data_IF_776735813120
#
_entry.id   IF_776735813120
#
_cell.length_a   1.000
_cell.length_b   1.000
_cell.length_c   1.000
_cell.angle_alpha   90.00
_cell.angle_beta   90.00
_cell.angle_gamma   90.00
#
_symmetry.space_group_name_H-M   'P 1'
#
loop_
_entity.id
_entity.type
_entity.pdbx_description
1 polymer ?
#
# COMPACT_ATOMS: atom_id res chain seq x y z
N UNK A 1 26.40 -33.73 -1.72
CA UNK A 1 26.69 -33.04 -2.74
C UNK A 1 24.85 -32.15 -3.11
N UNK A 2 25.32 -31.51 -3.95
CA UNK A 2 23.92 -30.60 -4.43
C UNK A 2 22.52 -31.73 -4.72
N UNK A 3 22.68 -33.06 -5.23
CA UNK A 3 22.31 -34.12 -5.47
C UNK A 3 21.26 -34.74 -4.36
N UNK A 4 21.78 -34.70 -3.35
CA UNK A 4 21.77 -35.08 -1.98
C UNK A 4 21.03 -34.20 -1.06
N UNK A 5 21.24 -32.92 -1.46
CA UNK A 5 20.90 -31.93 -0.34
C UNK A 5 19.25 -32.03 0.14
N UNK A 6 18.51 -32.42 0.83
CA UNK A 6 17.11 -32.26 1.06
C UNK A 6 16.03 -31.00 0.35
N UNK A 7 16.83 -29.71 0.62
CA UNK A 7 15.87 -28.63 0.43
C UNK A 7 16.24 -28.30 -0.93
N UNK A 8 16.76 -28.50 -1.43
CA UNK A 8 17.23 -28.36 -3.19
C UNK A 8 15.47 -29.71 -3.70
N UNK A 9 15.96 -30.59 -2.95
CA UNK A 9 14.98 -32.01 -3.33
C UNK A 9 13.33 -31.57 -3.25
N UNK A 10 13.25 -30.80 -1.75
CA UNK A 10 12.05 -30.09 -1.45
C UNK A 10 11.46 -29.04 -2.36
N UNK A 11 12.33 -28.35 -2.83
CA UNK A 11 12.18 -27.17 -4.04
C UNK A 11 11.66 -27.72 -4.92
N UNK A 12 12.40 -28.95 -6.05
CA UNK A 12 11.78 -29.87 -7.19
C UNK A 12 10.54 -30.61 -6.73
N UNK A 13 9.83 -31.14 -5.38
CA UNK A 13 8.88 -31.85 -5.29
C UNK A 13 7.72 -30.39 -5.02
N UNK A 14 7.95 -29.31 -5.11
CA UNK A 14 6.78 -27.84 -4.94
C UNK A 14 6.41 -27.79 -5.91
N UNK A 15 6.79 -28.28 -7.32
CA UNK A 15 6.19 -28.30 -8.76
C UNK A 15 6.01 -26.54 -9.62
N UNK A 16 6.59 -25.96 -8.88
CA UNK A 16 6.33 -24.75 -9.15
C UNK A 16 7.01 -24.62 -10.69
N UNK A 17 6.81 -23.45 -11.31
CA UNK A 17 7.47 -23.27 -12.74
C UNK A 17 8.64 -22.86 -13.15
N UNK A 18 8.84 -21.97 -11.47
CA UNK A 18 10.35 -21.35 -11.77
C UNK A 18 11.16 -21.52 -10.60
N UNK A 19 12.49 -21.35 -10.15
CA UNK A 19 13.08 -21.94 -8.46
C UNK A 19 13.69 -20.67 -8.56
N UNK A 20 14.25 -19.69 -7.30
CA UNK A 20 15.03 -19.03 -7.08
C UNK A 20 15.88 -19.43 -5.50
N UNK A 21 16.88 -19.49 -5.93
CA UNK A 21 18.29 -19.87 -4.72
C UNK A 21 18.67 -18.85 -4.53
N UNK A 22 19.07 -18.61 -2.88
CA UNK A 22 20.13 -17.63 -2.69
C UNK A 22 21.75 -18.17 -2.23
N UNK A 23 22.67 -16.92 -2.85
CA UNK A 23 24.17 -17.12 -2.30
C UNK A 23 24.50 -16.13 -1.83
N UNK A 24 25.71 -16.44 -1.01
CA UNK A 24 26.56 -15.02 -0.39
C UNK A 24 27.12 -14.66 -1.59
N UNK A 25 27.27 -13.53 -1.61
CA UNK A 25 27.95 -12.59 -2.97
C UNK A 25 28.66 -11.87 -2.17
N UNK A 26 29.10 -11.88 -1.08
CA UNK A 26 30.13 -10.87 -0.39
C UNK A 26 31.11 -12.18 1.03
N UNK A 27 32.34 -11.62 0.44
CA UNK A 27 33.56 -11.90 1.27
C UNK A 27 33.44 -12.86 2.89
N UNK A 28 32.71 -11.96 3.46
CA UNK A 28 32.70 -11.35 4.94
C UNK A 28 31.61 -12.47 5.18
N UNK A 29 30.35 -12.43 4.27
CA UNK A 29 29.58 -13.38 4.36
C UNK A 29 29.68 -15.22 4.48
N UNK A 30 30.63 -15.30 3.26
CA UNK A 30 30.90 -16.35 3.11
C UNK A 30 31.79 -17.52 4.11
N UNK A 31 32.75 -16.35 4.40
CA UNK A 31 33.73 -16.89 5.31
C UNK A 31 33.47 -16.57 6.65
N UNK A 32 32.70 -15.63 7.20
CA UNK A 32 32.36 -15.44 8.74
C UNK A 32 31.41 -15.80 9.56
N UNK A 33 30.13 -16.18 7.90
CA UNK A 33 28.78 -16.50 8.33
C UNK A 33 28.34 -18.23 7.80
N UNK A 34 29.21 -17.91 6.64
CA UNK A 34 28.81 -19.60 6.43
C UNK A 34 29.78 -20.63 7.04
N UNK A 35 30.73 -20.01 7.42
CA UNK A 35 32.23 -20.51 7.71
C UNK A 35 32.65 -21.03 6.87
N UNK A 36 33.05 -20.90 5.33
CA UNK A 36 33.48 -21.69 4.27
C UNK A 36 34.26 -20.85 3.93
N UNK A 37 35.72 -21.34 2.47
CA UNK A 37 36.07 -20.69 1.31
C UNK A 37 35.71 -20.20 0.45
N UNK A 38 35.99 -18.69 0.11
CA UNK A 38 35.73 -18.40 -1.34
C UNK A 38 35.49 -19.35 -2.22
N UNK A 39 36.57 -20.17 -2.76
CA UNK A 39 36.42 -21.02 -3.58
C UNK A 39 35.09 -22.44 -3.20
N UNK A 40 34.89 -22.48 -2.41
CA UNK A 40 34.20 -23.62 -1.90
C UNK A 40 33.14 -23.00 -1.76
N UNK A 41 32.43 -21.75 -1.60
CA UNK A 41 31.15 -20.95 -1.59
C UNK A 41 31.00 -20.57 -3.19
N UNK A 42 31.75 -20.53 -3.84
CA UNK A 42 31.34 -20.84 -5.52
C UNK A 42 30.87 -22.10 -6.13
N UNK A 43 32.19 -22.86 -5.82
CA UNK A 43 31.53 -24.51 -6.28
C UNK A 43 29.84 -24.66 -5.27
N UNK A 44 29.90 -24.45 -4.22
CA UNK A 44 28.05 -24.68 -3.61
C UNK A 44 27.47 -23.95 -4.74
N UNK A 45 27.24 -22.70 -4.89
CA UNK A 45 26.45 -21.95 -6.08
C UNK A 45 26.13 -22.73 -7.37
N UNK A 46 27.63 -22.84 -7.96
CA UNK A 46 27.78 -23.65 -8.92
C UNK A 46 26.57 -25.09 -9.27
N UNK A 47 27.68 -25.91 -8.41
CA UNK A 47 26.67 -27.19 -8.29
C UNK A 47 25.11 -26.76 -7.71
N UNK A 48 24.38 -26.27 -7.02
CA UNK A 48 22.82 -25.93 -6.71
C UNK A 48 22.20 -25.33 -7.82
N UNK A 49 23.01 -24.27 -8.13
CA UNK A 49 22.03 -24.03 -9.60
C UNK A 49 22.24 -24.96 -11.02
N UNK A 50 23.64 -25.71 -11.36
CA UNK A 50 23.32 -26.73 -12.24
C UNK A 50 22.60 -27.68 -11.89
N UNK A 51 22.48 -28.56 -10.96
CA UNK A 51 21.21 -29.41 -10.13
C UNK A 51 19.78 -29.05 -10.57
N UNK A 52 19.47 -27.62 -10.37
CA UNK A 52 18.05 -27.35 -10.29
C UNK A 52 17.91 -26.75 -11.78
N UNK A 53 18.67 -26.85 -12.51
CA UNK A 53 18.53 -26.33 -13.82
C UNK A 53 18.41 -27.59 -14.52
N UNK A 54 18.19 -28.62 -14.27
CA UNK A 54 17.74 -29.79 -14.77
C UNK A 54 16.16 -29.93 -14.99
N UNK A 55 15.93 -29.57 -13.75
CA UNK A 55 14.45 -29.53 -13.30
C UNK A 55 13.54 -28.51 -13.39
N UNK A 56 14.05 -27.01 -13.53
CA UNK A 56 13.63 -26.05 -13.57
C UNK A 56 13.92 -25.07 -15.37
N UNK A 57 12.49 -24.51 -15.81
CA UNK A 57 12.98 -24.49 -17.52
C UNK A 57 13.68 -22.58 -16.56
N UNK A 58 13.04 -22.27 -15.73
CA UNK A 58 13.86 -20.40 -15.00
C UNK A 58 14.34 -20.49 -13.96
N UNK A 59 15.51 -20.56 -13.80
CA UNK A 59 16.38 -20.70 -12.44
C UNK A 59 16.91 -19.22 -12.12
N UNK A 60 16.63 -18.49 -10.72
CA UNK A 60 16.86 -17.08 -10.70
C UNK A 60 18.01 -17.59 -9.34
N UNK A 61 18.99 -16.72 -9.42
CA UNK A 61 19.92 -16.72 -8.39
C UNK A 61 20.26 -15.26 -7.72
N UNK A 62 19.51 -15.35 -6.65
CA UNK A 62 19.83 -14.12 -5.38
C UNK A 62 21.03 -13.97 -4.65
N UNK A 63 22.12 -12.54 -5.76
CA UNK A 63 23.39 -12.94 -5.31
C UNK A 63 23.19 -12.07 -3.61
N UNK A 64 23.02 -12.45 -3.03
CA UNK A 64 22.89 -11.68 -1.38
C UNK A 64 23.90 -11.02 -1.35
N UNK A 65 23.63 -9.46 -0.31
CA UNK A 65 24.96 -8.49 -0.16
C UNK A 65 25.52 -8.54 -0.85
N UNK A 66 24.98 -8.50 -2.24
CA UNK A 66 25.64 -8.21 -3.68
C UNK A 66 26.41 -7.38 -3.36
N UNK A 67 25.69 -6.05 -3.03
CA UNK A 67 25.95 -4.58 -3.19
C UNK A 67 27.25 -4.11 -1.92
N UNK A 68 27.32 -4.81 -0.78
CA UNK A 68 28.08 -4.15 -0.02
C UNK A 68 29.30 -5.00 -0.08
N UNK A 69 28.81 -6.43 -0.59
CA UNK A 69 30.33 -7.29 -1.19
C UNK A 69 30.87 -6.99 -1.99
N UNK A 70 30.17 -6.03 -2.94
CA UNK A 70 31.40 -5.43 -4.59
C UNK A 70 31.68 -4.15 -3.96
N UNK A 71 31.23 -3.55 -2.87
CA UNK A 71 32.12 -2.13 -2.48
C UNK A 71 33.47 -3.05 -1.86
N UNK A 72 33.48 -4.21 -0.82
CA UNK A 72 34.39 -5.12 -0.22
C UNK A 72 35.07 -5.54 -1.09
N UNK A 73 35.16 -6.30 -2.11
CA UNK A 73 35.69 -7.00 -3.06
C UNK A 73 34.90 -7.21 -4.19
N UNK A 74 35.06 -6.41 -5.25
CA UNK A 74 34.16 -6.24 -6.21
C UNK A 74 34.80 -7.45 -7.27
N UNK A 75 36.10 -8.43 -7.19
CA UNK A 75 37.04 -9.22 -7.99
C UNK A 75 35.55 -10.43 -7.47
N UNK A 76 35.01 -10.63 -6.16
CA UNK A 76 34.68 -11.68 -5.52
C UNK A 76 33.19 -12.05 -6.00
N UNK A 77 32.40 -10.84 -5.29
CA UNK A 77 31.52 -10.28 -5.66
C UNK A 77 30.77 -10.78 -7.20
N UNK A 78 31.92 -10.31 -8.11
CA UNK A 78 31.95 -10.75 -10.02
C UNK A 78 31.67 -12.08 -10.03
N UNK A 79 32.53 -13.02 -9.03
CA UNK A 79 33.00 -14.44 -9.60
C UNK A 79 32.18 -14.84 -8.81
N UNK A 80 31.30 -14.67 -8.02
CA UNK A 80 29.48 -15.33 -7.76
C UNK A 80 28.91 -15.16 -8.45
N UNK A 81 28.54 -14.03 -9.18
CA UNK A 81 27.71 -13.99 -10.28
C UNK A 81 28.15 -14.90 -11.59
N UNK A 82 29.50 -15.12 -11.99
CA UNK A 82 29.94 -15.42 -13.09
C UNK A 82 29.62 -17.55 -12.92
N UNK A 83 29.82 -17.60 -11.71
CA UNK A 83 29.88 -18.91 -11.75
C UNK A 83 28.38 -19.70 -11.63
N UNK A 84 27.59 -18.76 -10.86
CA UNK A 84 25.42 -18.86 -11.08
C UNK A 84 25.40 -18.95 -12.43
N UNK A 85 25.79 -17.80 -13.34
CA UNK A 85 25.74 -17.97 -14.74
C UNK A 85 26.33 -19.22 -15.74
N UNK A 86 27.82 -19.44 -15.47
CA UNK A 86 28.24 -20.74 -16.16
C UNK A 86 27.45 -22.06 -15.68
N UNK A 87 26.84 -21.99 -14.48
CA UNK A 87 25.84 -23.03 -14.19
C UNK A 87 24.62 -23.31 -14.70
N UNK A 88 24.63 -22.24 -15.39
CA UNK A 88 23.13 -22.26 -16.02
C UNK A 88 21.97 -21.21 -15.57
N UNK A 89 22.07 -20.43 -14.59
CA UNK A 89 21.13 -19.69 -14.20
C UNK A 89 20.66 -18.31 -15.06
N UNK A 90 19.13 -18.31 -15.15
CA UNK A 90 18.71 -17.22 -16.04
C UNK A 90 18.74 -15.57 -15.87
N UNK A 91 18.73 -15.05 -14.41
CA UNK A 91 18.70 -14.23 -13.93
C UNK A 91 19.78 -14.22 -13.06
N UNK A 92 20.03 -13.21 -12.64
CA UNK A 92 21.51 -13.08 -11.66
C UNK A 92 20.49 -11.71 -11.06
N UNK A 93 20.17 -11.67 -9.62
CA UNK A 93 19.48 -10.91 -8.93
C UNK A 93 20.32 -10.33 -8.00
N UNK A 94 20.81 -9.04 -8.23
CA UNK A 94 22.00 -8.05 -7.08
C UNK A 94 20.93 -7.68 -6.10
N UNK A 95 21.53 -8.01 -4.63
CA UNK A 95 20.40 -8.38 -3.76
C UNK A 95 21.43 -6.75 -2.82
N UNK A 96 20.66 -5.91 -2.51
CA UNK A 96 21.19 -4.85 -1.54
C UNK A 96 20.61 -5.10 0.00
N UNK A 97 21.05 -6.17 0.47
CA UNK A 97 20.43 -6.91 1.73
C UNK A 97 20.21 -5.88 3.06
N UNK A 98 21.28 -5.59 3.17
CA UNK A 98 21.23 -3.95 3.89
C UNK A 98 20.56 -3.09 3.72
N UNK A 99 19.92 -2.78 2.31
CA UNK A 99 18.73 -1.41 1.59
C UNK A 99 19.89 -0.13 1.84
N UNK A 100 20.97 -0.30 1.98
CA UNK A 100 22.05 0.67 2.20
C UNK A 100 22.50 1.66 1.27
N UNK A 101 22.76 1.37 -0.05
CA UNK A 101 22.63 1.96 -0.99
C UNK A 101 22.29 3.01 -1.20
N UNK A 102 22.94 4.25 -1.97
CA UNK A 102 22.14 5.26 -2.61
C UNK A 102 22.57 5.74 -4.30
N UNK A 103 21.49 5.94 -4.37
CA UNK A 103 21.23 5.99 -6.22
C UNK A 103 22.38 6.28 -6.80
N UNK A 104 23.12 6.88 -6.64
CA UNK A 104 24.54 6.67 -7.21
C UNK A 104 25.69 5.83 -7.33
N UNK A 105 25.61 5.05 -6.01
CA UNK A 105 26.36 3.59 -5.67
C UNK A 105 25.65 2.89 -6.84
N UNK A 106 24.72 2.74 -6.94
CA UNK A 106 23.44 1.88 -7.61
C UNK A 106 24.05 1.91 -9.47
N UNK A 107 23.89 3.17 -10.05
CA UNK A 107 24.34 3.17 -11.15
C UNK A 107 25.89 2.94 -11.01
N UNK A 108 26.95 3.45 -10.35
CA UNK A 108 28.49 2.84 -10.58
C UNK A 108 28.59 1.61 -10.41
N UNK A 109 27.81 0.33 -9.41
CA UNK A 109 28.27 -0.46 -9.80
C UNK A 109 27.70 -1.33 -10.22
N UNK A 110 26.65 -1.17 -11.05
CA UNK A 110 25.20 -2.04 -12.32
C UNK A 110 25.98 -1.68 -13.53
N UNK A 111 26.58 -0.70 -13.56
CA UNK A 111 27.92 0.03 -14.63
C UNK A 111 28.93 -0.50 -14.60
N UNK A 112 29.63 -1.38 -13.90
CA UNK A 112 30.51 -2.16 -13.55
C UNK A 112 30.03 -3.74 -13.81
N UNK A 113 29.47 -4.32 -13.44
CA UNK A 113 28.31 -5.49 -13.38
C UNK A 113 28.16 -5.76 -14.89
N UNK A 114 27.10 -4.57 -15.44
CA UNK A 114 27.10 -4.67 -17.08
C UNK A 114 28.52 -4.81 -18.02
N UNK A 115 29.53 -4.09 -17.76
CA UNK A 115 30.92 -4.80 -18.59
C UNK A 115 31.36 -5.83 -17.86
N UNK A 116 31.64 -6.44 -16.84
CA UNK A 116 32.16 -7.80 -16.18
C UNK A 116 31.41 -9.22 -16.27
N UNK A 117 29.72 -9.12 -16.81
CA UNK A 117 29.07 -10.28 -16.70
C UNK A 117 27.90 -9.85 -17.62
N UNK A 118 27.68 -10.66 -18.74
CA UNK A 118 26.65 -10.60 -19.59
C UNK A 118 25.93 -11.77 -19.88
N UNK A 119 24.72 -11.49 -18.80
CA UNK A 119 23.83 -11.63 -18.33
C UNK A 119 22.46 -11.18 -18.25
N UNK A 120 21.42 -11.65 -18.29
CA UNK A 120 19.74 -10.92 -17.54
C UNK A 120 19.97 -10.79 -15.96
N UNK A 121 19.86 -9.28 -15.38
CA UNK A 121 19.81 -8.93 -14.47
C UNK A 121 19.20 -8.66 -13.43
N UNK A 122 18.52 -8.94 -12.33
CA UNK A 122 17.64 -8.49 -11.60
C UNK A 122 18.06 -7.76 -10.49
N UNK A 123 16.96 -7.06 -9.90
CA UNK A 123 17.40 -6.26 -8.14
C UNK A 123 16.59 -6.47 -7.18
N UNK A 124 17.00 -6.23 -6.28
CA UNK A 124 16.32 -6.52 -4.97
C UNK A 124 17.00 -5.83 -3.92
N UNK A 125 15.59 -4.74 -3.74
CA UNK A 125 16.59 -3.92 -2.60
C UNK A 125 15.53 -3.28 -1.58
N UNK A 126 16.65 -3.72 -0.24
CA UNK A 126 15.80 -3.12 1.03
C UNK A 126 15.69 -1.76 1.07
N UNK A 127 14.67 -1.66 1.82
CA UNK A 127 14.84 -0.17 2.29
C UNK A 127 15.26 0.97 3.20
N UNK A 128 16.29 0.31 4.42
CA UNK A 128 17.20 0.86 5.18
C UNK A 128 17.21 2.28 4.84
N UNK A 129 18.07 2.32 4.24
CA UNK A 129 18.44 3.94 3.12
C UNK A 129 17.43 4.71 3.13
N UNK A 130 16.12 4.26 3.00
CA UNK A 130 14.72 5.08 2.33
C UNK A 130 15.12 5.13 0.86
N UNK A 131 15.71 4.51 -0.07
CA UNK A 131 16.00 4.62 -1.38
C UNK A 131 15.22 3.25 -2.04
N UNK A 132 15.09 2.62 -1.49
CA UNK A 132 14.79 0.88 -2.52
C UNK A 132 13.97 1.42 -3.98
N UNK A 133 12.81 2.52 -3.50
CA UNK A 133 12.12 2.74 -5.00
C UNK A 133 12.82 3.41 -6.11
N UNK A 134 13.73 4.42 -5.45
CA UNK A 134 14.47 5.20 -6.17
C UNK A 134 15.60 4.61 -7.08
N UNK A 135 16.12 3.71 -6.51
CA UNK A 135 17.54 2.39 -6.94
C UNK A 135 16.61 1.70 -7.93
N UNK A 136 15.89 1.19 -7.50
CA UNK A 136 14.84 -0.01 -8.31
C UNK A 136 14.66 1.15 -9.78
N UNK A 137 14.33 2.15 -9.81
CA UNK A 137 13.50 2.74 -10.81
C UNK A 137 14.93 3.19 -11.78
N UNK A 138 15.94 3.91 -10.95
CA UNK A 138 17.44 3.97 -11.83
C UNK A 138 18.01 2.68 -12.50
N UNK A 139 17.78 1.38 -11.83
CA UNK A 139 18.46 -0.14 -12.19
C UNK A 139 17.71 -0.36 -13.64
N UNK A 140 16.71 -0.53 -13.83
CA UNK A 140 15.78 -0.46 -14.34
C UNK A 140 16.35 0.48 -15.69
N UNK A 141 16.58 2.08 -15.57
CA UNK A 141 17.08 2.74 -16.56
C UNK A 141 18.65 2.47 -16.81
N UNK A 142 19.16 1.60 -15.80
CA UNK A 142 20.63 0.89 -16.52
C UNK A 142 20.19 -0.27 -17.12
N UNK A 143 19.21 -0.94 -17.36
CA UNK A 143 19.02 -2.27 -18.03
C UNK A 143 18.82 -3.15 -17.56
N UNK A 144 18.37 -3.21 -16.38
CA UNK A 144 17.67 -4.43 -14.92
C UNK A 144 16.45 -4.68 -15.98
N UNK A 145 16.12 -6.04 -16.00
CA UNK A 145 14.91 -6.73 -16.68
C UNK A 145 14.57 -7.02 -15.61
N UNK A 146 14.88 -8.00 -14.15
CA UNK A 146 13.75 -8.48 -13.15
C UNK A 146 13.71 -7.91 -12.01
N UNK A 147 12.65 -7.14 -11.28
CA UNK A 147 12.52 -6.26 -9.99
C UNK A 147 12.11 -7.81 -8.98
N UNK A 148 12.78 -7.48 -8.08
CA UNK A 148 12.24 -8.47 -6.64
C UNK A 148 11.60 -6.96 -5.89
N UNK A 149 10.62 -7.43 -5.07
CA UNK A 149 9.86 -6.28 -4.17
C UNK A 149 8.51 -6.55 -3.56
N UNK A 150 8.09 -6.16 -2.96
CA UNK A 150 6.70 -6.23 -2.54
C UNK A 150 6.06 -5.27 -2.10
N UNK A 151 4.27 -5.75 -2.70
CA UNK A 151 3.10 -4.92 -2.61
C UNK A 151 3.20 -4.28 -1.48
N UNK A 152 3.07 -2.85 -0.84
CA UNK A 152 3.03 -1.97 0.05
C UNK A 152 4.23 -2.08 0.79
N UNK A 153 5.81 -2.61 0.25
CA UNK A 153 6.94 -2.20 1.00
C UNK A 153 7.37 -2.89 1.77
N UNK A 154 6.36 -4.42 2.15
CA UNK A 154 6.64 -4.99 3.40
C UNK A 154 7.85 -6.24 3.21
N UNK A 155 8.23 -6.23 4.20
CA UNK A 155 9.77 -6.78 4.13
C UNK A 155 10.55 -6.96 5.54
N UNK A 156 11.45 -7.65 5.78
CA UNK A 156 12.09 -7.11 6.97
C UNK A 156 12.50 -5.79 6.99
N UNK A 157 12.34 -5.10 9.03
CA UNK A 157 13.30 -4.00 9.00
C UNK A 157 12.40 -2.78 8.83
N UNK A 158 12.91 -2.07 7.77
CA UNK A 158 12.35 -0.82 6.86
C UNK A 158 11.49 -1.32 5.34
N UNK A 159 11.29 -3.17 5.39
CA UNK A 159 10.61 -3.40 4.15
C UNK A 159 11.46 -3.40 3.06
N UNK A 160 11.07 -3.82 1.56
CA UNK A 160 11.37 -3.83 0.71
C UNK A 160 11.18 -3.07 -0.27
N UNK A 161 11.46 -2.99 -1.44
CA UNK A 161 11.13 -1.67 -2.68
C UNK A 161 9.60 -2.02 -3.08
N UNK A 162 8.97 -0.92 -2.79
CA UNK A 162 7.39 -1.01 -2.90
C UNK A 162 6.91 -0.89 -4.23
N UNK A 163 6.45 -2.55 -4.78
CA UNK A 163 5.78 -2.51 -5.96
C UNK A 163 4.66 -1.76 -6.58
N UNK A 164 3.73 -0.96 -5.54
CA UNK A 164 3.25 -0.38 -5.65
C UNK A 164 2.89 1.18 -5.86
N UNK A 165 4.65 1.92 -6.11
CA UNK A 165 5.19 3.18 -6.24
C UNK A 165 5.96 2.73 -7.29
N UNK A 166 6.71 1.45 -7.61
CA UNK A 166 7.30 1.19 -8.85
C UNK A 166 7.07 1.07 -9.72
N UNK A 167 5.63 -0.50 -9.96
CA UNK A 167 5.02 -0.10 -11.19
C UNK A 167 4.27 1.06 -11.88
N UNK A 168 3.36 1.85 -11.37
CA UNK A 168 3.41 3.47 -11.75
C UNK A 168 4.59 4.09 -12.53
N UNK A 169 5.67 4.30 -11.67
CA UNK A 169 6.44 4.69 -12.59
C UNK A 169 7.02 4.17 -13.72
N UNK A 170 7.27 2.45 -14.02
CA UNK A 170 7.66 2.07 -14.74
C UNK A 170 6.48 2.24 -16.33
N UNK A 171 5.29 1.93 -15.78
CA UNK A 171 4.51 1.71 -16.43
C UNK A 171 4.39 3.35 -17.57
N UNK A 172 3.69 4.09 -16.63
CA UNK A 172 3.27 5.82 -16.74
C UNK A 172 4.33 6.21 -17.16
N UNK A 173 5.69 6.18 -16.46
CA UNK A 173 6.56 7.67 -16.13
C UNK A 173 7.59 7.10 -17.46
N UNK A 174 8.41 5.89 -17.54
CA UNK A 174 8.95 5.06 -18.68
C UNK A 174 8.87 4.65 -19.75
N UNK A 175 7.10 4.28 -19.41
CA UNK A 175 6.54 3.87 -20.53
C UNK A 175 6.98 2.19 -20.77
N UNK A 176 7.51 1.84 -19.90
CA UNK A 176 7.58 0.23 -19.81
C UNK A 176 6.32 -0.64 -19.71
N UNK A 177 6.44 -1.46 -20.59
CA UNK A 177 4.61 -2.10 -20.36
C UNK A 177 5.34 -3.68 -19.59
N UNK A 178 5.18 -3.34 -18.41
CA UNK A 178 5.29 -4.63 -17.35
C UNK A 178 3.98 -5.42 -17.24
N UNK A 179 3.00 -5.24 -16.87
CA UNK A 179 2.18 -5.45 -17.06
C UNK A 179 0.90 -6.07 -18.02
N UNK A 180 0.11 -7.17 -17.91
CA UNK A 180 -0.78 -7.15 -19.13
C UNK A 180 -1.88 -6.01 -19.43
N UNK A 181 -2.44 -5.86 -20.42
CA UNK A 181 -3.26 -4.55 -20.45
C UNK A 181 -4.19 -4.17 -19.43
N UNK A 182 -4.85 -2.97 -19.15
CA UNK A 182 -6.30 -2.90 -17.96
C UNK A 182 -5.42 -3.11 -16.36
N UNK A 183 -3.91 -4.16 -16.55
CA UNK A 183 -4.14 -3.95 -14.78
C UNK A 183 -3.93 -3.55 -14.08
N UNK A 184 -2.94 -2.02 -14.29
CA UNK A 184 -2.69 -0.80 -13.32
C UNK A 184 -4.09 -0.16 -12.42
N UNK A 185 -4.89 -0.28 -13.51
CA UNK A 185 -6.35 0.36 -12.80
C UNK A 185 -6.58 -0.94 -11.21
N UNK A 186 -6.38 -1.78 -10.96
CA UNK A 186 -6.24 -2.72 -9.74
C UNK A 186 -5.50 -2.55 -8.58
N UNK A 187 -4.71 -1.79 -8.93
CA UNK A 187 -3.55 -1.86 -8.14
C UNK A 187 -3.65 -1.17 -6.39
N UNK A 188 -4.77 -0.34 -6.63
CA UNK A 188 -5.01 0.01 -5.30
C UNK A 188 -6.17 -0.86 -4.54
N UNK A 189 -6.55 -1.88 -4.93
CA UNK A 189 -7.21 -2.48 -4.34
C UNK A 189 -6.65 -4.14 -4.18
N UNK A 190 -5.24 -4.09 -4.64
CA UNK A 190 -4.35 -4.87 -4.09
C UNK A 190 -3.93 -4.76 -2.96
N UNK A 191 -3.16 -3.39 -3.27
CA UNK A 191 -2.34 -2.68 -2.11
C UNK A 191 -3.56 -2.49 -0.74
N UNK A 192 -4.66 -2.17 -0.75
CA UNK A 192 -5.41 -2.57 0.35
C UNK A 192 -5.74 -4.29 0.74
N UNK A 193 -5.84 -5.37 -0.45
CA UNK A 193 -6.50 -6.69 0.19
C UNK A 193 -5.05 -6.80 0.98
N UNK A 194 -3.97 -6.63 0.39
CA UNK A 194 -2.73 -7.28 0.95
C UNK A 194 -2.70 -6.31 2.41
N UNK A 195 -2.57 -5.46 2.87
CA UNK A 195 -2.78 -4.47 4.21
C UNK A 195 -3.72 -5.23 5.13
N UNK A 196 -4.77 -5.93 4.65
CA UNK A 196 -6.12 -6.29 5.10
C UNK A 196 -5.61 -7.50 5.43
N UNK A 197 -5.57 -8.56 4.09
CA UNK A 197 -4.33 -9.87 4.37
C UNK A 197 -3.37 -9.99 5.42
N UNK A 198 -2.47 -9.61 5.60
CA UNK A 198 -1.27 -9.03 6.32
C UNK A 198 -1.31 -8.34 7.81
N UNK A 199 -3.22 -8.14 7.85
CA UNK A 199 -3.16 -7.44 9.33
C UNK A 199 -2.70 -5.85 9.95
N UNK A 200 -2.49 -5.04 8.69
CA UNK A 200 -1.76 -4.04 8.79
C UNK A 200 -2.51 -2.90 8.24
N UNK A 201 -2.00 -1.69 9.25
CA UNK A 201 -2.80 -0.48 9.02
C UNK A 201 -2.37 0.02 7.81
N UNK A 202 -3.21 0.15 6.41
CA UNK A 202 -2.90 1.03 5.34
C UNK A 202 -2.64 2.18 5.42
N UNK A 203 -1.45 2.46 5.05
CA UNK A 203 -0.88 4.18 4.99
C UNK A 203 -1.61 4.80 3.86
N UNK A 204 -2.72 5.55 4.66
CA UNK A 204 -3.17 6.38 3.34
C UNK A 204 -2.48 7.59 2.51
N UNK A 205 -1.29 7.83 3.17
CA UNK A 205 -0.26 8.25 2.57
C UNK A 205 1.01 8.17 1.45
N UNK A 206 0.21 7.02 0.84
CA UNK A 206 1.05 5.68 0.54
C UNK A 206 1.18 6.81 -1.23
N UNK A 207 2.58 6.65 -1.77
CA UNK A 207 2.53 7.51 -3.09
C UNK A 207 1.37 6.24 -4.04
N UNK A 208 0.63 6.96 -5.32
CA UNK A 208 -0.47 6.55 -6.24
C UNK A 208 -1.30 5.84 -5.24
N UNK A 209 -1.20 5.03 -4.10
CA UNK A 209 -2.17 4.17 -3.79
C UNK A 209 -2.84 4.23 -2.59
N UNK A 210 -2.68 5.38 -1.85
CA UNK A 210 -2.81 5.94 -0.30
C UNK A 210 -4.09 7.09 -0.73
N UNK A 211 -5.34 6.78 0.06
CA UNK A 211 -6.41 7.76 -0.13
C UNK A 211 -6.19 9.16 0.25
N UNK A 212 -4.90 9.47 0.33
CA UNK A 212 -4.28 10.63 0.59
C UNK A 212 -3.67 11.34 -0.90
N UNK A 213 -3.34 10.24 -1.75
CA UNK A 213 -2.27 10.89 -2.60
C UNK A 213 -2.76 11.56 -3.93
N UNK A 214 -3.86 11.71 -4.09
CA UNK A 214 -4.57 12.45 -4.62
C UNK A 214 -5.86 12.97 -3.66
N UNK A 215 -5.39 13.78 -2.92
CA UNK A 215 -7.05 14.54 -1.68
C UNK A 215 -6.04 16.09 -2.01
N UNK A 216 -7.06 16.82 -1.86
CA UNK A 216 -6.97 17.96 -1.86
C UNK A 216 -7.90 18.91 -0.85
N UNK A 217 -7.36 19.46 -0.24
CA UNK A 217 -8.03 20.16 0.90
C UNK A 217 -8.05 21.65 0.93
N UNK A 218 -7.02 22.68 0.56
CA UNK A 218 -6.72 23.67 0.57
C UNK A 218 -7.72 24.28 -0.54
N UNK A 219 -8.90 25.63 -0.02
CA UNK A 219 -9.70 26.39 -1.01
C UNK A 219 -8.72 26.53 -2.34
N UNK A 220 -7.55 27.05 -2.59
CA UNK A 220 -6.82 26.89 -3.47
C UNK A 220 -6.84 26.22 -4.71
N UNK A 221 -6.26 25.28 -4.06
CA UNK A 221 -5.44 23.53 -4.47
C UNK A 221 -6.80 23.20 -5.26
N UNK A 222 -7.65 23.34 -4.43
CA UNK A 222 -9.53 22.76 -4.67
C UNK A 222 -10.34 23.51 -5.98
N UNK A 223 -10.36 25.18 -5.73
CA UNK A 223 -10.25 25.75 -6.91
C UNK A 223 -9.32 25.53 -8.16
N UNK A 224 -8.06 25.18 -8.06
CA UNK A 224 -7.20 25.15 -8.81
C UNK A 224 -7.44 23.74 -10.28
N UNK A 225 -7.60 22.70 -9.21
CA UNK A 225 -7.85 21.07 -9.75
C UNK A 225 -9.04 20.76 -10.20
N UNK A 226 -9.91 21.81 -9.92
CA UNK A 226 -11.44 21.79 -10.42
C UNK A 226 -11.46 22.62 -12.36
N UNK A 227 -10.53 22.96 -12.30
CA UNK A 227 -10.57 24.04 -13.60
C UNK A 227 -9.33 23.34 -14.26
N UNK A 228 -8.17 23.03 -14.04
CA UNK A 228 -7.26 21.94 -14.59
C UNK A 228 -6.26 21.32 -13.37
N UNK A 229 -6.91 19.91 -13.30
CA UNK A 229 -6.56 19.07 -12.73
C UNK A 229 -5.10 18.54 -12.78
N UNK A 230 -4.13 18.60 -13.79
CA UNK A 230 -2.95 18.38 -14.06
C UNK A 230 -2.23 19.43 -13.52
N UNK A 231 -2.47 20.44 -13.21
CA UNK A 231 -2.10 21.92 -12.29
C UNK A 231 -1.43 21.09 -10.95
N UNK A 232 -2.48 20.28 -10.72
CA UNK A 232 -1.91 19.83 -8.96
C UNK A 232 -1.59 18.39 -8.82
N UNK A 233 -2.15 17.61 -10.24
CA UNK A 233 -1.86 15.96 -9.90
C UNK A 233 -1.12 15.69 -10.98
N UNK A 234 -0.19 14.85 -10.75
CA UNK A 234 0.90 14.49 -12.45
C UNK A 234 0.62 13.59 -12.57
N UNK A 235 -0.49 12.63 -12.56
CA UNK A 235 -1.52 11.80 -13.45
C UNK A 235 -3.23 11.98 -13.09
N UNK A 236 -3.80 11.37 -13.77
CA UNK A 236 -5.14 10.71 -13.18
C UNK A 236 -5.41 9.71 -12.51
N UNK A 237 -5.77 9.87 -11.06
CA UNK A 237 -6.00 8.83 -10.04
C UNK A 237 -6.57 7.21 -10.77
N UNK A 238 -7.55 7.59 -11.21
CA UNK A 238 -8.37 6.44 -11.76
C UNK A 238 -7.32 5.18 -12.59
N UNK A 239 -6.49 5.96 -13.44
CA UNK A 239 -5.50 4.82 -14.09
C UNK A 239 -4.91 3.85 -13.06
N UNK A 240 -4.47 4.25 -11.80
CA UNK A 240 -3.99 3.44 -10.53
C UNK A 240 -5.10 2.64 -9.51
N UNK A 241 -6.20 3.18 -10.31
CA UNK A 241 -7.65 2.56 -9.54
C UNK A 241 -7.76 3.59 -8.27
N UNK A 242 -7.11 4.25 -7.69
CA UNK A 242 -7.60 5.73 -7.23
C UNK A 242 -8.31 6.75 -7.57
N UNK A 243 -9.36 7.68 -6.45
CA UNK A 243 -10.01 8.40 -6.87
C UNK A 243 -9.24 9.64 -6.38
N UNK A 244 -9.51 10.61 -7.18
CA UNK A 244 -9.87 12.04 -6.71
C UNK A 244 -10.07 12.52 -5.32
N UNK A 245 -9.93 13.15 -4.59
CA UNK A 245 -11.16 13.31 -3.02
C UNK A 245 -10.81 14.58 -2.66
N UNK A 246 -12.07 15.26 -2.20
CA UNK A 246 -11.69 16.92 -1.62
C UNK A 246 -12.27 16.73 -0.35
N UNK A 247 -11.43 17.30 0.22
CA UNK A 247 -11.62 17.10 1.94
C UNK A 247 -12.09 18.33 2.20
N UNK A 248 -13.35 18.69 3.53
CA UNK A 248 -13.92 19.50 3.73
C UNK A 248 -13.23 19.72 5.56
N UNK A 249 -12.86 21.14 5.24
CA UNK A 249 -12.07 21.85 6.50
C UNK A 249 -12.20 23.37 6.60
N UNK A 250 -11.90 23.61 7.99
CA UNK A 250 -11.38 25.17 7.88
C UNK A 250 -10.91 26.02 6.53
N UNK A 251 -10.03 25.23 5.95
CA UNK A 251 -9.05 26.14 5.45
C UNK A 251 -9.68 25.53 3.84
N UNK A 252 -11.25 24.69 3.76
CA UNK A 252 -11.79 24.53 2.38
C UNK A 252 -12.87 26.52 1.99
N UNK A 253 -12.55 26.35 0.64
CA UNK A 253 -13.50 27.42 0.24
C UNK A 253 -14.65 27.28 -0.40
N UNK A 254 -15.36 28.10 -0.75
CA UNK A 254 -16.53 27.86 -1.16
C UNK A 254 -16.47 26.96 -2.84
N UNK A 255 -15.95 26.83 -3.28
CA UNK A 255 -15.67 25.81 -4.42
C UNK A 255 -15.63 24.57 -3.99
N UNK A 256 -14.90 23.73 -2.97
CA UNK A 256 -14.63 22.84 -1.87
C UNK A 256 -16.12 22.30 -1.48
N UNK A 257 -16.74 23.22 -1.06
CA UNK A 257 -18.23 23.01 -0.25
C UNK A 257 -18.82 23.03 -1.46
N UNK A 258 -19.13 23.75 -2.77
CA UNK A 258 -20.12 23.17 -3.95
C UNK A 258 -19.53 22.03 -4.32
N UNK A 259 -18.05 21.43 -4.70
CA UNK A 259 -18.02 20.44 -5.27
C UNK A 259 -18.83 19.02 -4.19
N UNK A 260 -17.92 19.48 -2.99
CA UNK A 260 -18.61 18.29 -2.17
C UNK A 260 -19.48 18.01 -2.07
N UNK A 261 -20.90 19.08 -1.57
CA UNK A 261 -22.37 18.72 -2.15
C UNK A 261 -22.68 17.98 -3.02
N UNK A 262 -22.18 18.24 -4.44
CA UNK A 262 -22.38 17.69 -5.64
C UNK A 262 -22.05 16.18 -5.68
N UNK A 263 -20.98 16.00 -5.05
CA UNK A 263 -21.25 14.37 -4.50
C UNK A 263 -22.68 13.09 -3.67
N UNK A 264 -23.01 14.22 -3.07
CA UNK A 264 -24.05 13.94 -2.38
C UNK A 264 -25.91 14.26 -3.01
N UNK A 265 -25.42 14.83 -4.83
CA UNK A 265 -26.46 14.77 -5.17
C UNK A 265 -27.10 16.37 -4.93
N UNK A 266 -26.56 17.12 -4.25
CA UNK A 266 -27.17 18.75 -3.86
C UNK A 266 -26.32 19.87 -4.55
N UNK A 267 -27.21 20.35 -5.34
CA UNK A 267 -26.08 21.43 -6.06
C UNK A 267 -26.60 22.73 -5.64
N UNK A 268 -25.52 23.10 -5.27
CA UNK A 268 -25.20 24.76 -4.81
C UNK A 268 -24.87 25.50 -5.23
N UNK A 269 -24.59 25.16 -6.37
CA UNK A 269 -23.88 26.66 -7.31
C UNK A 269 -24.45 27.65 -7.41
N UNK A 270 -25.59 27.76 -7.38
CA UNK A 270 -26.71 29.43 -7.75
C UNK A 270 -26.90 29.50 -6.03
N UNK A 271 -26.26 29.24 -5.36
CA UNK A 271 -26.72 29.22 -3.98
C UNK A 271 -26.23 30.23 -2.94
N UNK A 272 -25.06 30.73 -3.21
CA UNK A 272 -23.93 30.87 -2.51
C UNK A 272 -24.24 31.76 -1.33
N UNK A 273 -25.28 32.34 -0.85
CA UNK A 273 -25.44 32.39 1.05
C UNK A 273 -25.25 31.31 1.78
N UNK A 274 -26.20 29.97 1.66
CA UNK A 274 -26.13 28.61 2.07
C UNK A 274 -24.95 28.24 1.89
N UNK A 275 -24.13 28.56 0.74
CA UNK A 275 -22.24 27.70 0.90
C UNK A 275 -21.80 28.64 1.53
N UNK A 276 -21.78 29.88 2.04
CA UNK A 276 -20.76 30.73 2.63
C UNK A 276 -21.77 30.68 4.54
N UNK A 277 -22.80 29.88 4.71
CA UNK A 277 -23.52 29.53 5.78
C UNK A 277 -23.00 28.08 6.20
N UNK A 278 -22.76 27.03 5.22
CA UNK A 278 -22.33 25.84 5.49
C UNK A 278 -20.66 26.47 5.81
N UNK A 279 -20.22 26.85 5.08
CA UNK A 279 -18.48 27.19 5.36
C UNK A 279 -18.36 27.92 6.87
N UNK A 280 -19.37 29.13 6.91
CA UNK A 280 -18.93 29.39 8.42
C UNK A 280 -19.24 27.98 9.41
N UNK A 281 -20.88 27.78 9.17
CA UNK A 281 -20.54 26.75 10.08
C UNK A 281 -19.48 25.37 10.31
N UNK A 282 -18.83 24.92 9.59
CA UNK A 282 -17.50 24.16 9.27
C UNK A 282 -17.05 24.79 10.18
N UNK A 283 -16.22 25.57 10.23
CA UNK A 283 -15.19 26.83 10.68
C UNK A 283 -15.69 26.60 11.73
N UNK A 284 -16.87 27.56 12.29
CA UNK A 284 -17.01 27.20 13.69
C UNK A 284 -16.74 25.97 14.23
N UNK A 285 -17.65 25.16 13.70
CA UNK A 285 -17.27 23.88 14.36
C UNK A 285 -15.98 23.34 14.91
N UNK A 286 -15.43 22.83 13.23
CA UNK A 286 -13.59 22.67 13.93
C UNK A 286 -13.17 23.27 14.75
N UNK A 287 -13.24 24.60 14.98
CA UNK A 287 -12.77 25.54 16.16
C UNK A 287 -13.06 25.18 17.25
N UNK A 288 -14.30 24.31 17.41
CA UNK A 288 -14.78 23.61 18.56
C UNK A 288 -14.09 22.30 18.90
N UNK A 289 -13.45 21.74 17.58
CA UNK A 289 -12.68 20.66 17.93
C UNK A 289 -13.33 19.30 17.37
N UNK A 290 -14.34 19.53 16.16
CA UNK A 290 -14.83 18.84 15.40
C UNK A 290 -14.43 18.51 14.23
N UNK A 291 -14.48 17.41 13.32
CA UNK A 291 -13.48 17.44 12.30
C UNK A 291 -14.53 16.90 11.07
N UNK A 292 -14.50 17.13 9.84
CA UNK A 292 -15.03 17.17 8.52
C UNK A 292 -14.45 15.93 7.96
N UNK A 293 -12.71 16.05 7.78
CA UNK A 293 -12.30 14.97 7.05
C UNK A 293 -12.33 13.61 6.52
N UNK A 294 -12.73 13.11 8.40
CA UNK A 294 -12.75 11.47 8.07
C UNK A 294 -14.42 11.49 7.94
N UNK A 295 -15.25 12.84 8.35
CA UNK A 295 -16.56 12.62 8.41
C UNK A 295 -17.38 12.78 7.58
N UNK A 296 -17.66 12.05 6.35
CA UNK A 296 -18.08 13.15 5.29
C UNK A 296 -19.84 13.09 5.36
N UNK A 297 -20.56 12.01 6.15
CA UNK A 297 -21.98 11.67 6.32
C UNK A 297 -22.19 13.08 7.71
N UNK A 298 -20.81 13.17 8.31
CA UNK A 298 -21.48 14.33 8.88
C UNK A 298 -21.34 16.00 8.40
N UNK A 299 -21.03 15.87 7.26
CA UNK A 299 -20.84 17.12 6.35
C UNK A 299 -22.08 17.06 5.56
N UNK A 300 -22.74 15.83 4.87
CA UNK A 300 -23.98 15.80 4.48
C UNK A 300 -25.35 16.29 5.30
N UNK A 301 -25.07 15.99 6.60
CA UNK A 301 -26.16 16.30 7.23
C UNK A 301 -25.98 17.58 7.44
N UNK A 302 -24.94 17.98 7.85
CA UNK A 302 -24.76 19.75 7.67
C UNK A 302 -25.34 20.26 6.56
N UNK A 303 -24.87 20.02 5.13
CA UNK A 303 -25.59 20.82 4.03
C UNK A 303 -26.98 20.15 3.92
N UNK A 304 -27.44 19.29 4.45
CA UNK A 304 -28.95 19.15 4.16
C UNK A 304 -29.52 19.79 4.87
N UNK A 305 -29.03 19.81 6.28
CA UNK A 305 -29.51 20.91 7.10
C UNK A 305 -29.59 22.42 6.70
N UNK A 306 -28.60 23.19 5.98
CA UNK A 306 -28.71 24.20 5.99
C UNK A 306 -29.73 24.64 4.38
N UNK A 307 -29.86 23.59 3.85
CA UNK A 307 -30.45 23.31 2.27
C UNK A 307 -32.03 23.20 2.76
N UNK A 308 -32.12 22.83 4.08
CA UNK A 308 -33.54 22.45 4.36
C UNK A 308 -34.44 21.10 3.86
N UNK A 309 -33.41 20.02 3.63
CA UNK A 309 -33.63 18.77 2.74
C UNK A 309 -33.13 17.73 4.18
N UNK A 310 -32.83 18.33 5.04
CA UNK A 310 -32.83 17.06 6.37
C UNK A 310 -34.02 16.54 6.61
N UNK A 311 -34.32 15.09 6.55
CA UNK A 311 -35.38 14.35 6.53
C UNK A 311 -35.19 14.05 7.77
N UNK A 312 -35.78 14.08 9.11
CA UNK A 312 -35.82 13.48 10.35
C UNK A 312 -36.12 12.97 10.91
N UNK A 313 -36.11 11.37 10.74
CA UNK A 313 -36.23 9.92 10.57
C UNK A 313 -36.95 9.46 12.10
N UNK A 314 -35.87 9.89 13.32
CA UNK A 314 -36.18 10.04 14.21
C UNK A 314 -35.94 10.66 15.08
N UNK A 315 -36.26 10.71 16.44
CA UNK A 315 -35.47 11.53 17.87
C UNK A 315 -34.71 10.77 18.49
N UNK A 316 -33.45 11.01 18.69
CA UNK A 316 -32.84 10.28 19.46
C UNK A 316 -33.18 11.07 21.14
N UNK A 317 -33.91 10.40 22.13
CA UNK A 317 -33.72 10.76 23.37
C UNK A 317 -32.51 10.58 24.55
N UNK A 318 -32.01 9.33 24.22
CA UNK A 318 -30.88 9.07 25.27
C UNK A 318 -30.46 7.79 24.44
N UNK A 319 -29.05 7.97 24.98
CA UNK A 319 -28.50 6.20 24.85
C UNK A 319 -27.07 6.01 26.33
N UNK A 320 -26.88 4.88 26.27
CA UNK A 320 -25.47 4.31 27.23
C UNK A 320 -25.33 3.06 26.84
N UNK A 321 -24.18 3.31 27.39
CA UNK A 321 -23.06 2.37 26.48
C UNK A 321 -22.15 1.44 27.62
N UNK A 322 -21.72 0.58 28.23
CA UNK A 322 -21.55 -0.14 29.08
C UNK A 322 -20.11 -1.10 28.27
N UNK A 323 -19.34 -0.97 28.78
CA UNK A 323 -18.06 -1.81 28.76
C UNK A 323 -17.37 -2.58 29.70
N UNK A 324 -17.38 -4.39 29.49
CA UNK A 324 -17.04 -4.70 30.18
C UNK A 324 -15.54 -5.20 29.43
N UNK A 325 -14.64 -5.88 30.34
CA UNK A 325 -13.27 -6.50 30.04
C UNK A 325 -13.56 -7.53 31.08
N UNK A 326 -14.06 -8.56 30.11
CA UNK A 326 -13.17 -9.74 31.05
C UNK A 326 -12.15 -10.53 31.44
N UNK A 327 -11.85 -11.68 32.03
CA UNK A 327 -10.31 -11.53 32.85
C UNK A 327 -9.64 -12.25 31.83
N UNK A 328 -10.42 -13.29 30.30
CA UNK A 328 -9.72 -13.92 29.94
C UNK A 328 -9.19 -12.64 28.54
N UNK A 329 -9.40 -11.41 28.83
CA UNK A 329 -9.25 -10.21 27.68
C UNK A 329 -9.84 -10.15 27.00
N UNK A 330 -10.72 -10.79 26.62
CA UNK A 330 -12.21 -10.25 25.90
C UNK A 330 -12.78 -8.68 25.99
N UNK A 331 -13.03 -8.28 25.28
CA UNK A 331 -13.82 -6.87 25.38
C UNK A 331 -14.65 -6.80 25.23
N UNK A 332 -16.21 -6.69 25.56
CA UNK A 332 -17.84 -6.98 25.21
C UNK A 332 -18.43 -5.52 25.30
N UNK A 333 -19.06 -5.15 24.63
CA UNK A 333 -20.03 -3.51 24.87
C UNK A 333 -21.40 -3.91 24.74
N UNK A 334 -21.86 -3.05 25.55
CA UNK A 334 -23.43 -3.52 25.72
C UNK A 334 -24.39 -1.78 25.16
N UNK A 335 -24.72 -1.63 24.06
CA UNK A 335 -25.71 -0.66 23.91
C UNK A 335 -26.83 -0.83 24.51
N UNK A 336 -27.20 0.66 25.25
CA UNK A 336 -29.20 1.03 25.32
C UNK A 336 -29.54 2.63 24.65
N UNK A 337 -30.33 2.13 23.48
CA UNK A 337 -30.54 3.19 22.67
C UNK A 337 -32.03 3.28 23.46
N UNK A 338 -32.32 4.74 22.87
CA UNK A 338 -33.67 5.31 23.29
C UNK A 338 -34.26 6.06 22.52
N UNK A 339 -35.39 5.78 21.19
CA UNK A 339 -35.32 6.91 20.25
C UNK A 339 -36.89 6.88 20.03
N UNK A 340 -37.33 8.55 19.28
CA UNK A 340 -38.93 8.29 19.85
C UNK A 340 -39.29 8.48 17.65
N UNK A 341 -39.89 7.58 17.31
CA UNK A 341 -40.09 7.13 16.00
C UNK A 341 -41.69 8.10 15.53
N UNK A 342 -42.42 8.64 15.37
CA UNK A 342 -43.56 9.99 15.17
C UNK A 342 -43.67 9.72 16.64
N UNK A 343 -44.75 8.80 17.26
CA UNK A 343 -45.44 9.32 18.61
C UNK A 343 -44.57 7.92 19.41
N UNK A 344 -44.06 7.01 18.72
CA UNK A 344 -43.78 5.53 19.52
C UNK A 344 -42.27 5.79 19.88
N UNK A 345 -42.30 5.62 21.07
CA UNK A 345 -41.37 5.56 21.87
C UNK A 345 -40.72 3.91 22.21
N UNK A 346 -39.48 3.84 21.84
CA UNK A 346 -38.28 2.83 21.18
C UNK A 346 -37.26 2.66 21.99
N UNK A 347 -37.06 1.51 22.77
CA UNK A 347 -35.86 1.19 23.66
C UNK A 347 -35.36 0.30 23.10
N UNK A 348 -34.39 0.01 22.75
CA UNK A 348 -33.44 -0.86 22.36
C UNK A 348 -31.65 -1.48 23.14
N UNK A 349 -31.35 -2.59 23.04
CA UNK A 349 -30.47 -2.75 23.58
C UNK A 349 -29.78 -4.29 22.49
N UNK A 350 -28.39 -3.60 22.29
CA UNK A 350 -27.30 -4.85 21.65
C UNK A 350 -25.91 -4.66 21.79
N UNK A 351 -25.69 -6.18 22.04
CA UNK A 351 -24.08 -6.30 22.26
C UNK A 351 -23.04 -5.82 21.08
N UNK A 352 -22.14 -5.97 21.10
CA UNK A 352 -21.07 -5.67 20.30
C UNK A 352 -19.67 -5.98 20.70
N UNK A 353 -18.54 -5.96 19.62
CA UNK A 353 -17.04 -6.13 19.99
C UNK A 353 -16.39 -4.97 20.16
N UNK A 354 -17.52 -3.79 20.19
CA UNK A 354 -16.89 -2.20 20.64
C UNK A 354 -17.96 -1.36 20.81
N UNK A 355 -18.13 -0.64 21.42
CA UNK A 355 -19.09 0.83 21.57
C UNK A 355 -19.80 0.62 20.78
N UNK A 356 -18.99 1.32 19.24
CA UNK A 356 -19.80 1.92 18.10
C UNK A 356 -20.61 0.66 17.31
N UNK A 357 -20.00 -0.92 17.63
CA UNK A 357 -20.49 -1.72 16.39
C UNK A 357 -22.02 -2.18 17.94
N UNK A 358 -21.61 -2.51 19.28
CA UNK A 358 -22.69 -2.18 20.36
C UNK A 358 -24.33 -1.02 19.40
N UNK A 359 -23.50 0.03 19.28
CA UNK A 359 -24.32 1.33 19.67
C UNK A 359 -24.91 1.41 18.24
N UNK A 360 -24.43 1.02 16.81
CA UNK A 360 -25.25 0.72 15.50
C UNK A 360 -26.07 -0.72 15.73
N UNK A 361 -25.59 -1.69 16.22
CA UNK A 361 -26.27 -2.81 16.41
C UNK A 361 -27.99 -2.29 17.26
N UNK A 362 -27.86 -1.41 18.58
CA UNK A 362 -28.77 -1.50 19.35
C UNK A 362 -29.98 -0.21 18.35
N UNK A 363 -29.04 0.87 17.95
CA UNK A 363 -29.89 1.80 16.62
C UNK A 363 -30.49 0.75 15.85
N UNK A 364 -29.83 0.19 15.20
CA UNK A 364 -30.33 -0.59 13.68
C UNK A 364 -31.90 -1.37 14.30
N UNK A 365 -31.80 -2.18 15.17
CA UNK A 365 -32.74 -2.30 16.01
C UNK A 365 -34.26 -1.52 16.26
N UNK A 366 -33.84 -0.82 17.04
CA UNK A 366 -34.97 0.26 17.55
C UNK A 366 -35.80 0.73 16.21
N UNK A 367 -34.72 1.02 15.06
CA UNK A 367 -35.55 1.35 13.67
C UNK A 367 -35.80 0.71 12.95
N UNK A 368 -35.42 -0.39 12.45
CA UNK A 368 -35.85 -1.46 11.68
C UNK A 368 -37.00 -1.68 11.22
N UNK A 369 -37.69 -1.83 12.71
CA UNK A 369 -39.47 -2.21 12.75
C UNK A 369 -40.23 -1.18 12.12
N UNK A 370 -39.41 0.09 12.02
CA UNK A 370 -40.26 1.22 11.12
C UNK A 370 -39.74 1.41 9.71
N UNK A 371 -38.12 1.38 9.55
CA UNK A 371 -37.47 1.09 8.27
C UNK A 371 -37.30 0.14 8.07
N UNK A 372 -37.82 -0.63 7.03
CA UNK A 372 -37.22 -2.58 7.00
C UNK A 372 -36.04 -2.55 5.83
N UNK A 373 -36.16 -1.49 5.49
CA UNK A 373 -34.74 -1.64 4.40
C UNK A 373 -33.26 -1.44 4.56
N UNK A 374 -33.37 -1.45 6.12
CA UNK A 374 -32.49 -1.02 6.62
C UNK A 374 -31.68 -2.29 7.21
N UNK A 375 -32.62 -3.63 6.69
CA UNK A 375 -31.89 -5.20 6.99
C UNK A 375 -31.37 -5.28 5.80
N UNK A 376 -31.12 -4.67 4.40
CA UNK A 376 -30.51 -5.17 3.67
C UNK A 376 -29.04 -4.14 3.33
N UNK A 377 -29.01 -3.44 4.38
CA UNK A 377 -27.07 -2.39 4.72
C UNK A 377 -26.59 -3.52 5.33
N UNK A 378 -26.10 -3.59 4.78
CA UNK A 378 -24.58 -4.99 5.42
C UNK A 378 -23.75 -3.62 6.04
#
# INVERSE_FOLDING_TARGET
>A
SAAEDNDLKQLIDSGADAVCVVGKSSSLHAEKVIETTLENNLSMIFDSIEYLKKYFPEVIFDAEHFFDGFKENPKYALETLKSALEAGADYLCLCDTNGGMLPDDVIEIIDKVNRGVKATLGVHFHNDSGCAVANTVIAVKKGIKMIQGTINGYGERCGNADLCQIIPNLEIKLKKNCLKEDSLKHLTNLSRFVSETANQIANPSQPFVGRNAFTHKGGMHVSGVSKLPKAFEHMDPEIVGNTREILISELSGKKSIILKAKEFGINLEDDLKKVSEILNRVQNLEHKGYQFEAADGSFELLVKEVTGTKKKFFKLESFRVLNEKKEDGSMMSEATVKVLIDENRIIETAEGNGPVNALDSALRKAIESCYPALSRIT
#
